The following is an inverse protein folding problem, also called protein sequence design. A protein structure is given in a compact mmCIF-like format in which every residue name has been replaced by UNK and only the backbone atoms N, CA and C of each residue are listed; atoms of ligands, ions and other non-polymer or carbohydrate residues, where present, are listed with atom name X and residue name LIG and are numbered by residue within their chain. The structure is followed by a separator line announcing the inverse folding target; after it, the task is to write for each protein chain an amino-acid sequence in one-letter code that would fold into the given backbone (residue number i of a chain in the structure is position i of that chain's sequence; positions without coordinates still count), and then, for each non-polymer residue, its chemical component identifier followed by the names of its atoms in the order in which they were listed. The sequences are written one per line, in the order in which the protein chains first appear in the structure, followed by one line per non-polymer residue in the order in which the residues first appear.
data_IF_918151859341
#
_entry.id   IF_918151859341
#
_cell.length_a   1.000
_cell.length_b   1.000
_cell.length_c   1.000
_cell.angle_alpha   90.00
_cell.angle_beta   90.00
_cell.angle_gamma   90.00
#
_symmetry.space_group_name_H-M   'P 1'
#
loop_
_entity.id
_entity.type
_entity.pdbx_description
1 polymer ?
#
# COMPACT_ATOMS: atom_id res chain seq x y z
N UNK A 1 55.74 -37.70 -0.64
CA UNK A 1 54.25 -37.67 -0.19
C UNK A 1 53.42 -38.10 -1.75
N UNK A 2 52.77 -39.22 -1.47
CA UNK A 2 52.09 -39.10 -2.56
C UNK A 2 50.64 -39.16 -1.88
N UNK A 3 50.09 -37.81 -2.36
CA UNK A 3 48.66 -37.32 -2.39
C UNK A 3 48.00 -38.30 -3.99
N UNK A 4 47.18 -38.91 -2.77
CA UNK A 4 46.01 -39.68 -3.44
C UNK A 4 45.08 -39.12 -4.16
N UNK A 5 44.81 -39.11 -5.20
CA UNK A 5 44.07 -38.58 -6.17
C UNK A 5 42.59 -38.61 -5.77
N UNK A 6 42.18 -39.82 -5.18
CA UNK A 6 40.72 -39.88 -4.06
C UNK A 6 40.37 -39.41 -3.65
N UNK A 7 41.23 -38.93 -2.50
CA UNK A 7 41.11 -38.22 -1.32
C UNK A 7 40.74 -36.47 -1.89
N UNK A 8 42.01 -36.14 -3.12
CA UNK A 8 41.33 -34.68 -3.74
C UNK A 8 40.04 -34.70 -4.08
N UNK A 9 39.60 -35.79 -4.82
CA UNK A 9 38.11 -35.80 -5.44
C UNK A 9 37.00 -35.71 -3.89
N UNK A 10 37.19 -36.56 -3.07
CA UNK A 10 36.43 -36.10 -2.07
C UNK A 10 36.62 -34.59 -1.42
N UNK A 11 37.58 -33.95 -1.44
CA UNK A 11 38.03 -32.63 -0.65
C UNK A 11 37.03 -31.46 -1.34
N UNK A 12 37.43 -31.94 -2.77
CA UNK A 12 36.18 -30.95 -4.11
C UNK A 12 35.04 -31.30 -3.84
N UNK A 13 34.65 -32.61 -3.69
CA UNK A 13 32.97 -33.06 -3.75
C UNK A 13 32.50 -32.17 -2.45
N UNK A 14 33.24 -32.05 -1.43
CA UNK A 14 33.24 -31.68 -0.26
C UNK A 14 32.62 -29.99 -0.39
N UNK A 15 33.55 -29.20 -0.56
CA UNK A 15 34.34 -27.91 -1.27
C UNK A 15 32.83 -27.31 -2.11
N UNK A 16 32.35 -28.11 -2.71
CA UNK A 16 30.97 -27.78 -3.85
C UNK A 16 30.34 -27.89 -2.73
N UNK A 17 29.45 -28.95 -2.04
CA UNK A 17 28.68 -28.63 -1.06
C UNK A 17 28.39 -27.42 -0.27
N UNK A 18 29.41 -26.73 -0.33
CA UNK A 18 29.29 -25.13 0.75
C UNK A 18 28.69 -24.19 0.24
N UNK A 19 27.47 -24.16 -1.20
CA UNK A 19 26.92 -23.04 -1.23
C UNK A 19 25.98 -22.94 -0.63
N UNK A 20 26.22 -21.59 0.56
CA UNK A 20 25.23 -21.26 1.28
C UNK A 20 24.07 -21.07 0.77
N UNK A 21 23.42 -21.47 0.78
CA UNK A 21 22.03 -20.72 0.70
C UNK A 21 21.73 -19.74 1.62
N UNK A 22 22.32 -18.39 0.81
CA UNK A 22 21.74 -17.17 1.72
C UNK A 22 20.38 -17.37 1.77
N UNK A 23 20.05 -17.47 3.33
CA UNK A 23 18.45 -17.09 3.89
C UNK A 23 18.19 -15.56 3.14
N UNK A 24 17.23 -15.74 2.19
CA UNK A 24 16.58 -14.74 2.04
C UNK A 24 15.71 -14.38 2.91
N UNK A 25 16.12 -13.37 3.98
CA UNK A 25 15.81 -12.44 5.27
C UNK A 25 14.38 -12.71 5.12
N UNK A 26 13.65 -13.89 5.67
CA UNK A 26 12.38 -13.61 5.92
C UNK A 26 11.87 -12.68 6.37
N UNK A 27 11.15 -11.84 5.10
CA UNK A 27 10.18 -10.70 5.80
C UNK A 27 9.46 -11.41 7.22
N UNK A 28 9.63 -10.58 8.12
CA UNK A 28 8.13 -11.07 8.97
C UNK A 28 6.95 -11.39 8.61
N UNK A 29 6.41 -12.42 9.03
CA UNK A 29 5.18 -12.43 7.88
C UNK A 29 4.13 -11.41 8.21
N UNK A 30 3.47 -10.55 7.33
CA UNK A 30 2.79 -9.52 7.08
C UNK A 30 1.35 -10.13 7.66
N UNK A 31 1.37 -8.54 8.74
CA UNK A 31 0.23 -8.59 9.59
C UNK A 31 -0.68 -8.31 8.87
N UNK A 32 -1.54 -9.25 8.89
CA UNK A 32 -2.97 -9.45 7.83
C UNK A 32 -4.11 -8.28 8.23
N UNK A 33 -4.61 -7.52 7.59
CA UNK A 33 -5.45 -6.36 7.86
C UNK A 33 -6.87 -7.30 7.37
N UNK A 34 -6.70 -8.17 7.26
CA UNK A 34 -8.29 -9.07 6.17
C UNK A 34 -8.60 -8.18 4.81
N UNK A 35 -9.91 -8.39 4.67
CA UNK A 35 -11.13 -7.89 3.69
C UNK A 35 -11.09 -7.04 4.19
N UNK A 36 -10.90 -5.70 2.98
CA UNK A 36 -11.32 -4.42 3.16
C UNK A 36 -12.15 -3.88 2.15
N UNK A 37 -13.33 -3.18 2.81
CA UNK A 37 -14.01 -2.99 1.98
C UNK A 37 -15.70 -3.00 2.84
N UNK A 38 -16.33 -3.99 3.78
CA UNK A 38 -17.46 -4.15 4.52
C UNK A 38 -17.82 -3.21 5.35
N UNK A 39 -17.21 -2.36 6.23
CA UNK A 39 -17.53 -1.46 6.48
C UNK A 39 -16.25 -0.34 6.74
N UNK A 40 -16.87 1.23 6.94
CA UNK A 40 -15.58 2.23 7.51
C UNK A 40 -14.28 1.86 7.57
N UNK A 41 -13.75 2.66 6.32
CA UNK A 41 -12.68 2.84 6.25
C UNK A 41 -11.41 2.07 7.09
N UNK A 42 -10.62 1.11 6.18
CA UNK A 42 -10.18 0.26 7.45
C UNK A 42 -8.80 1.07 7.48
N UNK A 43 -8.36 2.04 8.93
CA UNK A 43 -7.66 2.81 9.09
C UNK A 43 -6.48 1.56 9.87
N UNK A 44 -5.53 1.43 8.96
CA UNK A 44 -4.11 1.03 10.22
C UNK A 44 -3.73 1.61 10.18
N UNK A 45 -3.42 1.78 11.95
CA UNK A 45 -2.45 2.87 12.32
C UNK A 45 -1.32 2.05 13.39
N UNK A 46 -0.35 2.09 13.35
CA UNK A 46 0.87 1.31 14.36
C UNK A 46 1.89 2.62 14.70
N UNK A 47 2.62 2.31 15.72
CA UNK A 47 3.43 2.90 16.24
C UNK A 47 4.31 2.05 16.37
N UNK A 48 5.98 2.46 15.92
CA UNK A 48 6.94 0.83 15.56
C UNK A 48 8.08 2.10 15.77
N UNK A 49 9.11 1.26 16.48
CA UNK A 49 10.74 1.89 16.35
C UNK A 49 11.31 1.03 15.04
N UNK A 50 11.96 2.42 14.26
CA UNK A 50 13.33 1.89 13.73
C UNK A 50 14.36 1.96 14.45
N UNK A 51 14.34 0.55 14.80
CA UNK A 51 16.16 0.88 15.11
C UNK A 51 17.02 -0.25 14.17
N UNK A 52 17.69 0.04 13.47
CA UNK A 52 18.34 -0.06 12.56
C UNK A 52 17.91 -0.33 11.18
N UNK A 53 17.69 -1.10 9.99
CA UNK A 53 16.91 -0.77 8.94
C UNK A 53 15.65 -1.98 9.12
N UNK A 54 14.96 -2.24 9.56
CA UNK A 54 14.19 -2.99 10.43
C UNK A 54 12.60 -3.11 8.79
N UNK A 55 12.29 -3.54 8.29
CA UNK A 55 11.15 -3.87 7.46
C UNK A 55 9.36 -4.48 8.18
N UNK A 56 8.81 -3.44 7.53
CA UNK A 56 7.28 -3.56 8.81
C UNK A 56 6.40 -4.11 7.10
N UNK A 57 5.80 -4.78 7.28
CA UNK A 57 4.61 -5.53 6.23
C UNK A 57 3.10 -5.64 6.77
N UNK A 58 2.24 -5.03 6.08
CA UNK A 58 1.10 -5.71 6.16
C UNK A 58 0.05 -6.18 5.12
N UNK A 59 -0.79 -6.82 4.92
CA UNK A 59 -0.98 -7.84 3.91
C UNK A 59 -2.93 -7.07 4.00
N UNK A 60 -3.55 -7.18 2.82
CA UNK A 60 -4.30 -6.34 2.96
C UNK A 60 -5.13 -7.71 1.83
N UNK A 61 -6.59 -7.19 1.66
CA UNK A 61 -7.43 -7.64 0.28
C UNK A 61 -8.19 -6.60 -0.24
N UNK A 62 -8.38 -6.07 -1.07
CA UNK A 62 -9.12 -4.88 -1.75
C UNK A 62 -10.36 -5.89 -2.43
N UNK A 63 -11.65 -5.42 -2.22
CA UNK A 63 -12.70 -5.69 -2.98
C UNK A 63 -13.02 -4.34 -3.61
N UNK A 64 -13.37 -4.47 -5.11
CA UNK A 64 -14.61 -3.17 -5.57
C UNK A 64 -15.20 -2.99 -5.20
N UNK A 65 -15.81 -4.05 -4.86
CA UNK A 65 -18.10 -3.93 -4.41
C UNK A 65 -18.38 -3.14 -3.57
N UNK A 66 -17.00 -2.20 -3.03
CA UNK A 66 -17.18 -1.09 -2.12
C UNK A 66 -16.55 0.38 -3.15
N UNK A 67 -16.34 0.17 -4.20
CA UNK A 67 -15.41 1.25 -4.90
C UNK A 67 -14.34 2.44 -4.18
N UNK A 68 -13.69 1.29 -3.10
CA UNK A 68 -12.16 1.34 -3.09
C UNK A 68 -10.86 1.71 -4.23
N UNK A 69 -10.68 2.36 -4.90
CA UNK A 69 -9.19 2.14 -5.59
C UNK A 69 -8.14 2.78 -5.02
N UNK A 70 -8.00 3.63 -4.21
CA UNK A 70 -6.58 4.44 -3.62
C UNK A 70 -6.49 4.03 -2.04
N UNK A 71 -5.61 3.60 -2.18
CA UNK A 71 -4.73 3.61 -0.33
C UNK A 71 -3.98 5.13 -0.28
N UNK A 72 -4.00 5.55 0.41
CA UNK A 72 -3.83 7.07 1.48
C UNK A 72 -3.01 6.97 1.98
N UNK A 73 -1.66 7.74 3.24
CA UNK A 73 -1.81 7.27 4.51
C UNK A 73 -0.73 8.61 4.86
N UNK A 74 -0.61 8.83 5.97
CA UNK A 74 0.16 9.91 6.67
C UNK A 74 0.84 9.01 7.99
N UNK A 75 2.18 9.54 8.07
CA UNK A 75 3.61 9.43 8.97
C UNK A 75 3.98 10.57 9.16
N UNK A 76 4.21 10.31 10.57
CA UNK A 76 4.81 11.14 11.60
C UNK A 76 6.40 10.23 12.51
N UNK A 77 7.05 11.70 12.04
CA UNK A 77 8.65 10.93 12.82
C UNK A 77 9.12 11.71 14.07
N UNK A 78 9.67 11.12 14.91
CA UNK A 78 10.43 11.98 16.10
C UNK A 78 11.90 12.31 15.34
N UNK A 79 11.92 11.72 14.77
CA UNK A 79 13.59 12.16 14.12
C UNK A 79 13.55 12.72 12.66
N UNK A 80 14.53 12.78 12.18
CA UNK A 80 14.86 12.43 10.61
C UNK A 80 14.84 10.87 9.93
N UNK A 81 14.12 10.59 9.11
CA UNK A 81 14.10 9.26 8.77
C UNK A 81 13.82 9.01 7.05
N UNK A 82 14.71 8.38 6.64
CA UNK A 82 14.32 7.84 5.19
C UNK A 82 13.83 6.51 5.02
N UNK A 83 12.56 6.81 4.53
CA UNK A 83 11.66 5.63 4.47
C UNK A 83 11.09 5.46 3.04
N UNK A 84 11.32 4.29 2.94
CA UNK A 84 10.82 3.13 1.23
C UNK A 84 9.62 2.99 1.98
N UNK A 85 8.37 3.23 0.86
CA UNK A 85 7.39 2.16 1.11
C UNK A 85 7.18 1.83 -0.43
N UNK A 86 6.98 0.64 -0.19
CA UNK A 86 6.54 -0.32 -1.21
C UNK A 86 5.35 -0.97 -0.74
N UNK A 87 4.56 -0.92 -2.37
CA UNK A 87 3.13 -1.77 -2.34
C UNK A 87 2.87 -2.72 -3.21
N UNK A 88 2.63 -3.83 -3.73
CA UNK A 88 2.74 -4.78 -4.52
C UNK A 88 1.42 -5.71 -4.34
N UNK A 89 1.12 -6.36 -4.95
CA UNK A 89 0.07 -7.47 -4.61
C UNK A 89 -0.90 -7.50 -6.06
N UNK A 90 -1.48 -8.05 -6.58
CA UNK A 90 -2.60 -8.74 -7.76
C UNK A 90 -1.70 -7.99 -9.16
N UNK A 91 -1.95 -7.12 -9.82
CA UNK A 91 -1.41 -6.32 -10.95
C UNK A 91 -0.36 -4.96 -10.51
N UNK A 92 -0.32 -5.16 -9.61
CA UNK A 92 0.14 -3.47 -9.08
C UNK A 92 1.72 -3.39 -8.40
N UNK A 93 2.11 -2.91 -8.41
CA UNK A 93 3.79 -2.66 -7.95
C UNK A 93 4.68 -1.02 -7.71
N UNK A 94 4.13 -0.41 -6.81
CA UNK A 94 4.73 0.90 -6.78
C UNK A 94 5.24 1.21 -5.54
N UNK A 95 6.36 2.17 -5.62
CA UNK A 95 7.41 2.51 -4.71
C UNK A 95 7.63 3.67 -4.47
N UNK A 96 7.35 4.35 -3.35
CA UNK A 96 7.45 5.76 -2.77
C UNK A 96 8.03 6.14 -1.91
N UNK A 97 9.21 6.94 -2.03
CA UNK A 97 10.35 7.57 -0.55
C UNK A 97 9.78 8.64 -0.34
N UNK A 98 9.85 8.79 1.34
CA UNK A 98 9.38 9.97 2.21
C UNK A 98 10.87 10.57 2.73
N UNK A 99 11.37 11.48 2.43
CA UNK A 99 12.24 11.45 3.34
C UNK A 99 11.50 12.53 4.31
N UNK A 100 11.35 11.86 5.84
CA UNK A 100 11.01 12.36 6.93
C UNK A 100 11.37 13.82 7.72
N UNK A 101 11.11 14.72 7.64
CA UNK A 101 11.20 15.56 8.95
C UNK A 101 10.68 15.36 9.70
N UNK A 102 11.43 15.83 11.02
CA UNK A 102 10.63 15.30 12.95
C UNK A 102 9.93 16.46 12.43
N UNK A 103 8.40 15.81 13.61
CA UNK A 103 6.94 16.39 13.39
C UNK A 103 6.38 17.02 12.37
N UNK A 104 6.49 17.19 10.97
CA UNK A 104 6.00 17.33 9.81
C UNK A 104 5.07 15.66 9.55
N UNK A 105 3.84 16.15 9.38
CA UNK A 105 3.12 14.84 9.05
C UNK A 105 3.85 15.04 7.47
N UNK A 106 3.93 13.83 6.77
CA UNK A 106 4.60 13.23 5.45
C UNK A 106 2.74 12.39 4.95
N UNK A 107 2.89 12.62 3.63
CA UNK A 107 1.69 11.73 2.92
C UNK A 107 2.72 10.73 1.62
N UNK A 108 1.78 9.48 1.90
CA UNK A 108 1.70 8.71 0.64
C UNK A 108 0.87 8.72 0.05
N UNK A 109 0.94 8.05 -1.38
CA UNK A 109 -0.77 7.90 -1.81
C UNK A 109 -0.49 6.66 -2.94
N UNK A 110 -1.13 5.75 -3.10
CA UNK A 110 -0.95 4.65 -4.28
C UNK A 110 -2.56 4.86 -4.58
N UNK A 111 -2.99 5.03 -6.10
CA UNK A 111 -4.04 4.54 -7.02
C UNK A 111 -4.38 4.20 -8.01
N UNK A 112 -5.54 3.91 -8.63
CA UNK A 112 -5.77 2.92 -8.91
C UNK A 112 -5.33 1.54 -8.94
N UNK A 113 -5.43 0.96 -7.66
CA UNK A 113 -5.50 -0.26 -7.26
C UNK A 113 -6.62 -1.21 -7.85
N UNK A 114 -6.63 -2.11 -8.36
CA UNK A 114 -7.51 -3.43 -8.90
C UNK A 114 -7.93 -4.19 -7.55
N UNK A 115 -8.96 -4.92 -7.63
CA UNK A 115 -8.84 -6.46 -7.03
C UNK A 115 -8.15 -7.34 -6.94
N UNK A 116 -7.68 -7.51 -5.75
CA UNK A 116 -7.07 -8.52 -5.07
C UNK A 116 -6.07 -8.21 -3.86
N UNK A 117 -5.21 -9.25 -3.78
CA UNK A 117 -4.08 -9.10 -2.53
C UNK A 117 -3.16 -8.31 -2.58
N UNK A 118 -2.68 -7.13 -1.75
CA UNK A 118 -1.87 -6.23 -1.61
C UNK A 118 -1.00 -6.90 -0.39
N UNK A 119 -0.04 -6.00 -0.73
CA UNK A 119 1.59 -6.44 0.48
C UNK A 119 2.14 -5.04 0.73
N UNK A 120 1.64 -4.19 1.46
CA UNK A 120 2.58 -2.70 1.90
C UNK A 120 3.25 -2.85 2.64
N UNK A 121 4.53 -2.79 2.62
CA UNK A 121 6.20 -2.92 3.17
C UNK A 121 6.68 -1.47 3.37
N UNK A 122 6.79 -1.42 4.76
CA UNK A 122 7.53 -0.06 5.31
C UNK A 122 9.13 -0.09 5.44
N UNK A 123 10.36 0.05 5.01
CA UNK A 123 11.70 0.01 5.17
C UNK A 123 12.28 1.50 5.27
N UNK A 124 12.48 1.48 7.03
CA UNK A 124 13.19 3.21 6.88
C UNK A 124 14.50 2.84 7.71
N UNK A 125 15.57 3.17 7.50
CA UNK A 125 16.94 3.50 7.93
C UNK A 125 17.11 4.68 8.98
N UNK A 126 16.98 4.39 9.85
CA UNK A 126 16.98 5.47 11.84
C UNK A 126 18.01 4.94 12.48
N UNK A 127 18.98 5.94 13.12
CA UNK A 127 20.11 5.58 14.01
C UNK A 127 19.35 5.68 15.28
N UNK A 128 18.29 6.58 15.71
CA UNK A 128 17.36 5.85 17.10
C UNK A 128 15.93 6.10 16.96
N UNK A 129 15.48 5.87 15.98
CA UNK A 129 13.76 6.42 15.96
C UNK A 129 12.74 5.71 16.30
N UNK A 130 11.35 6.71 17.04
CA UNK A 130 10.22 6.00 17.17
C UNK A 130 9.33 6.70 16.26
N UNK A 131 8.80 6.28 15.59
CA UNK A 131 7.20 6.91 14.64
C UNK A 131 6.00 6.44 15.06
N UNK A 132 5.02 6.96 14.26
CA UNK A 132 3.99 6.35 14.18
C UNK A 132 3.29 6.59 12.34
N UNK A 133 2.72 5.28 12.05
CA UNK A 133 2.11 5.65 10.28
C UNK A 133 1.03 5.22 10.77
N UNK A 134 -0.23 6.09 9.97
CA UNK A 134 -1.72 5.69 10.35
C UNK A 134 -1.70 5.82 8.63
N UNK A 135 -2.59 4.59 7.74
CA UNK A 135 -3.12 5.00 6.68
C UNK A 135 -4.67 4.66 6.24
N UNK A 136 -5.40 4.89 5.63
CA UNK A 136 -6.84 4.61 5.19
C UNK A 136 -6.97 4.71 3.61
N UNK A 137 -8.10 3.80 3.46
CA UNK A 137 -8.59 3.34 2.21
C UNK A 137 -9.27 4.75 1.86
N UNK A 138 -9.54 4.98 0.14
CA UNK A 138 -9.80 6.49 0.06
C UNK A 138 -11.08 5.68 -1.17
N UNK A 139 -12.49 5.46 -0.95
CA UNK A 139 -13.34 5.76 -1.40
C UNK A 139 -13.32 6.43 -2.68
N UNK A 140 -12.98 6.00 -3.66
CA UNK A 140 -13.67 6.75 -5.11
C UNK A 140 -15.18 7.37 -5.01
N UNK A 141 -15.96 7.88 -4.41
CA UNK A 141 -17.34 8.59 -4.32
C UNK A 141 -17.79 8.91 -6.13
N UNK A 142 -18.66 7.98 -6.72
CA UNK A 142 -18.51 8.40 -8.17
C UNK A 142 -19.17 9.97 -7.78
N UNK A 143 -18.46 10.15 -8.79
CA UNK A 143 -18.76 11.87 -9.05
C UNK A 143 -20.05 12.12 -10.23
N UNK A 144 -20.86 12.59 -9.54
CA UNK A 144 -22.10 12.01 -10.63
C UNK A 144 -21.55 13.54 -12.33
N UNK A 145 -21.33 12.68 -13.31
CA UNK A 145 -20.72 13.00 -14.36
C UNK A 145 -21.45 14.34 -14.22
N UNK A 146 -21.33 15.49 -15.18
CA UNK A 146 -21.80 16.73 -15.79
C UNK A 146 -22.91 16.42 -16.01
N UNK A 147 -23.21 15.61 -17.27
CA UNK A 147 -24.18 14.90 -18.21
C UNK A 147 -25.21 14.87 -17.15
N UNK A 148 -25.22 13.72 -16.29
CA UNK A 148 -26.38 13.67 -15.58
C UNK A 148 -27.10 14.72 -14.67
N UNK A 149 -25.92 16.10 -14.30
CA UNK A 149 -26.99 16.65 -13.87
C UNK A 149 -27.41 18.22 -14.77
N UNK A 150 -27.05 17.64 -16.14
CA UNK A 150 -27.50 18.57 -17.23
C UNK A 150 -28.64 17.51 -17.49
N UNK A 151 -29.19 16.37 -17.30
CA UNK A 151 -30.14 15.60 -17.74
C UNK A 151 -31.28 16.07 -16.74
N UNK A 152 -30.73 15.97 -14.94
CA UNK A 152 -31.83 16.29 -14.25
C UNK A 152 -32.25 17.87 -14.47
N UNK A 153 -31.48 19.14 -14.79
CA UNK A 153 -31.87 20.07 -14.95
C UNK A 153 -32.49 20.45 -16.53
N UNK A 154 -32.07 19.88 -17.59
CA UNK A 154 -33.13 19.96 -18.92
C UNK A 154 -34.34 19.08 -18.31
N UNK A 155 -34.36 17.99 -17.62
CA UNK A 155 -35.41 17.62 -17.23
C UNK A 155 -36.72 18.71 -16.07
N UNK A 156 -36.08 18.89 -15.22
CA UNK A 156 -37.07 20.33 -14.31
C UNK A 156 -36.73 20.90 -15.09
N UNK A 157 -36.55 21.60 -16.47
CA UNK A 157 -36.51 22.65 -17.02
C UNK A 157 -37.86 22.61 -18.24
N UNK A 158 -37.82 21.30 -18.87
CA UNK A 158 -38.94 20.98 -18.89
C UNK A 158 -40.54 20.94 -18.47
N UNK A 159 -40.04 20.34 -17.74
CA UNK A 159 -41.26 20.07 -16.51
C UNK A 159 -41.76 21.64 -15.64
N UNK A 160 -40.76 22.79 -15.77
CA UNK A 160 -41.65 23.61 -15.77
C UNK A 160 -41.81 24.88 -16.62
N UNK A 161 -41.36 24.66 -18.03
CA UNK A 161 -42.32 24.60 -18.90
C UNK A 161 -43.57 24.75 -19.27
N UNK A 162 -43.63 23.06 -19.06
CA UNK A 162 -45.31 22.37 -19.15
C UNK A 162 -46.01 22.92 -17.81
N UNK A 163 -45.85 22.56 -16.54
CA UNK A 163 -46.20 23.40 -15.68
C UNK A 163 -47.04 25.30 -15.86
N UNK A 164 -45.91 25.48 -16.92
CA UNK A 164 -46.36 27.35 -16.87
C UNK A 164 -47.65 27.40 -18.40
N UNK A 165 -47.64 26.22 -18.81
CA UNK A 165 -48.59 26.21 -20.06
C UNK A 165 -49.80 25.77 -19.51
N UNK A 166 -49.73 25.15 -18.43
CA UNK A 166 -51.52 24.81 -17.63
C UNK A 166 -51.75 25.78 -16.90
N UNK A 167 -51.34 27.03 -16.39
CA UNK A 167 -51.44 27.60 -16.19
C UNK A 167 -52.17 29.21 -16.64
N UNK A 168 -51.76 29.26 -17.80
CA UNK A 168 -52.07 30.24 -19.03
C UNK A 168 -53.55 29.52 -20.24
N UNK A 169 -53.68 28.25 -19.94
CA UNK A 169 -54.99 28.34 -20.32
C UNK A 169 -56.15 28.01 -19.28
#
# INVERSE_FOLDING_TARGET
MHFNLRHLAAAAALAAASSSALAVEAFPTPISLGTLGTSAAAVFAQAFSFNGAPTYSFSFTLDSSTGFSDLAGALRFADPVDLTINLAGASFSGTTTVAGSPYIPNVFSFSSLADGNYVISFTGLSTSSAGSFGGGFVQATPVPEPESMALVLAGLGVAGTLLRRRKTV
#
